data_IF_619093328257
#
_entry.id   IF_619093328257
#
_cell.length_a   1.000
_cell.length_b   1.000
_cell.length_c   1.000
_cell.angle_alpha   90.00
_cell.angle_beta   90.00
_cell.angle_gamma   90.00
#
_symmetry.space_group_name_H-M   'P 1'
#
loop_
_entity.id
_entity.type
_entity.pdbx_description
1 polymer ?
#
# COMPACT_ATOMS: atom_id res chain seq x y z
N UNK A 1 3.49 26.48 -17.98
CA UNK A 1 3.33 27.68 -16.25
C UNK A 1 1.99 27.44 -15.52
N UNK A 2 0.98 27.71 -16.15
CA UNK A 2 -0.49 27.54 -15.95
C UNK A 2 -1.15 26.38 -15.10
N UNK A 3 -0.76 25.24 -15.86
CA UNK A 3 -0.93 24.09 -14.98
C UNK A 3 0.00 23.39 -14.23
N UNK A 4 1.28 23.84 -14.30
CA UNK A 4 1.80 23.84 -13.23
C UNK A 4 1.54 24.17 -11.78
N UNK A 5 1.02 25.52 -11.52
CA UNK A 5 0.28 26.07 -10.58
C UNK A 5 -0.83 25.74 -10.46
N UNK A 6 -1.17 24.91 -11.01
CA UNK A 6 -2.63 24.52 -11.01
C UNK A 6 -2.61 23.20 -9.21
N UNK A 7 -1.31 22.50 -10.36
CA UNK A 7 -1.08 21.19 -9.46
C UNK A 7 -0.45 21.67 -8.27
N UNK A 8 0.35 22.36 -8.02
CA UNK A 8 1.28 22.79 -6.73
C UNK A 8 -0.33 23.66 -5.77
N UNK A 9 -1.46 23.84 -6.43
CA UNK A 9 -2.13 24.96 -5.35
C UNK A 9 -3.09 23.22 -4.93
N UNK A 10 -3.14 22.50 -5.72
CA UNK A 10 -4.43 21.51 -5.91
C UNK A 10 -3.42 20.27 -4.61
N UNK A 11 -1.91 19.95 -4.78
CA UNK A 11 -1.17 19.81 -3.70
C UNK A 11 -1.03 20.85 -1.93
N UNK A 12 -1.00 21.96 -2.46
CA UNK A 12 -1.26 22.66 -0.88
C UNK A 12 -2.39 22.33 -0.13
N UNK A 13 -3.74 22.61 -1.21
CA UNK A 13 -5.49 21.95 -0.57
C UNK A 13 -5.18 20.50 -0.19
N UNK A 14 -4.26 19.70 -0.81
CA UNK A 14 -4.77 18.22 0.07
C UNK A 14 -3.63 18.56 0.79
N UNK A 15 -2.72 18.91 1.52
CA UNK A 15 -1.68 18.88 2.25
C UNK A 15 -2.92 19.52 3.52
N UNK A 16 -3.04 21.15 3.21
CA UNK A 16 -3.57 21.63 4.56
C UNK A 16 -4.96 20.59 5.22
N UNK A 17 -5.76 20.24 3.96
CA UNK A 17 -6.53 19.32 4.32
C UNK A 17 -6.24 17.29 5.39
N UNK A 18 -5.06 17.52 4.98
CA UNK A 18 -4.11 16.28 5.62
C UNK A 18 -3.69 16.72 7.08
N UNK A 19 -2.84 17.67 7.42
CA UNK A 19 -2.81 18.62 8.34
C UNK A 19 -3.19 18.18 10.07
N UNK A 20 -4.66 18.01 9.36
CA UNK A 20 -5.21 17.74 10.97
C UNK A 20 -5.24 16.19 11.78
N UNK A 21 -4.96 15.24 10.61
CA UNK A 21 -4.48 14.13 10.86
C UNK A 21 -2.83 13.76 11.67
N UNK A 22 -2.01 14.93 11.18
CA UNK A 22 -0.29 14.38 11.81
C UNK A 22 -0.50 14.34 13.06
N UNK A 23 -0.84 14.94 14.13
CA UNK A 23 -0.59 14.78 14.97
C UNK A 23 -1.15 13.14 15.88
N UNK A 24 -2.01 12.88 15.55
CA UNK A 24 -2.75 11.48 15.43
C UNK A 24 -1.82 10.52 14.93
N UNK A 25 -1.32 10.77 13.75
CA UNK A 25 -0.33 9.73 13.20
C UNK A 25 0.94 10.12 13.81
N UNK A 26 1.43 10.69 14.12
CA UNK A 26 2.30 11.30 15.62
C UNK A 26 2.36 10.05 16.39
N UNK A 27 1.45 10.25 17.25
CA UNK A 27 0.76 9.10 18.30
C UNK A 27 0.87 7.87 17.83
N UNK A 28 0.17 7.72 16.91
CA UNK A 28 -0.13 6.33 16.33
C UNK A 28 1.69 5.52 16.51
N UNK A 29 2.37 6.59 15.43
CA UNK A 29 3.89 6.15 15.15
C UNK A 29 4.54 6.13 16.22
N UNK A 30 4.49 6.51 16.93
CA UNK A 30 5.16 6.80 18.46
C UNK A 30 5.46 5.55 19.57
N UNK A 31 3.64 5.20 19.53
CA UNK A 31 3.36 4.45 20.63
C UNK A 31 3.01 2.56 19.95
N UNK A 32 3.10 2.43 18.18
CA UNK A 32 2.53 1.37 17.75
C UNK A 32 3.72 0.76 16.66
N UNK A 33 4.72 2.04 15.89
CA UNK A 33 5.08 1.35 14.72
C UNK A 33 6.24 3.13 15.01
N UNK A 34 7.19 3.19 15.46
CA UNK A 34 7.73 3.97 16.10
C UNK A 34 8.94 4.17 14.39
N UNK A 35 9.32 3.08 13.97
CA UNK A 35 10.35 3.20 12.71
C UNK A 35 9.44 3.83 11.55
N UNK A 36 8.13 3.94 11.55
CA UNK A 36 7.42 4.74 10.41
C UNK A 36 7.27 6.06 10.65
N UNK A 37 7.46 6.95 11.49
CA UNK A 37 7.45 7.94 11.69
C UNK A 37 8.40 9.04 10.68
N UNK A 38 8.56 8.59 9.03
CA UNK A 38 9.45 9.11 8.69
C UNK A 38 9.36 10.71 8.06
N UNK A 39 7.67 10.61 8.18
CA UNK A 39 6.77 12.54 7.88
C UNK A 39 6.90 13.07 8.76
N UNK A 40 7.05 13.19 9.93
CA UNK A 40 7.34 13.79 10.98
C UNK A 40 8.95 14.26 11.32
N UNK A 41 10.24 13.66 10.60
CA UNK A 41 11.68 14.31 10.95
C UNK A 41 11.72 14.50 9.82
N UNK A 42 12.69 14.98 9.45
CA UNK A 42 13.61 15.73 8.32
C UNK A 42 14.95 14.69 8.14
N UNK A 43 15.42 14.65 9.61
CA UNK A 43 16.60 14.04 9.99
C UNK A 43 16.55 12.28 9.83
N UNK A 44 17.74 12.00 8.93
CA UNK A 44 18.07 10.54 8.85
C UNK A 44 17.72 9.97 10.49
N UNK A 45 17.55 9.00 10.48
CA UNK A 45 17.33 8.29 11.46
C UNK A 45 18.97 7.24 12.02
N UNK A 46 19.86 7.88 12.28
CA UNK A 46 21.09 7.40 12.60
C UNK A 46 21.63 6.41 13.46
N UNK A 47 20.20 5.36 13.40
CA UNK A 47 19.93 4.36 14.38
C UNK A 47 20.34 4.40 15.79
N UNK A 48 19.18 5.58 15.69
CA UNK A 48 19.09 6.03 17.53
C UNK A 48 17.74 5.33 17.81
N UNK A 49 17.25 4.98 19.01
CA UNK A 49 16.31 4.42 19.65
C UNK A 49 15.21 5.31 19.79
N UNK A 50 13.84 4.52 18.49
CA UNK A 50 12.69 5.53 18.71
C UNK A 50 11.56 4.92 19.78
N UNK A 51 12.08 3.68 20.52
CA UNK A 51 11.36 3.43 21.16
C UNK A 51 10.76 3.45 22.38
N UNK A 52 11.27 4.69 22.82
CA UNK A 52 11.45 5.11 24.29
C UNK A 52 10.14 5.11 25.23
N UNK A 53 8.76 5.11 23.92
CA UNK A 53 7.49 6.09 24.24
C UNK A 53 6.51 4.57 24.77
N UNK A 54 7.36 3.52 24.12
CA UNK A 54 6.31 1.94 24.16
C UNK A 54 6.61 1.33 25.72
N UNK A 55 5.47 1.27 26.20
CA UNK A 55 5.74 0.88 27.49
C UNK A 55 5.59 -0.99 27.66
N UNK A 56 4.56 -1.00 26.78
CA UNK A 56 3.86 -2.64 26.35
C UNK A 56 4.20 -2.88 25.02
N UNK A 57 4.90 -3.97 24.18
CA UNK A 57 4.19 -4.31 22.96
C UNK A 57 3.31 -4.79 22.62
N UNK A 58 2.17 -5.20 23.17
CA UNK A 58 1.10 -5.57 22.82
C UNK A 58 0.44 -4.74 21.56
N UNK A 59 0.23 -3.41 21.65
CA UNK A 59 -0.15 -2.86 20.31
C UNK A 59 0.49 -3.51 18.87
N UNK A 60 1.81 -3.40 18.86
CA UNK A 60 2.94 -3.55 18.00
C UNK A 60 2.71 -5.40 17.99
N UNK A 61 2.67 -5.93 18.44
CA UNK A 61 2.00 -7.38 18.17
C UNK A 61 0.88 -8.04 17.33
N UNK A 62 -0.58 -6.34 17.90
CA UNK A 62 -1.84 -6.81 17.35
C UNK A 62 -1.50 -6.28 16.12
N UNK A 63 -0.51 -5.20 15.65
CA UNK A 63 -0.62 -5.26 14.57
C UNK A 63 0.07 -5.91 13.43
N UNK A 64 0.84 -6.48 13.86
CA UNK A 64 1.94 -7.95 13.39
C UNK A 64 0.81 -9.19 12.62
N UNK A 65 -0.18 -9.42 13.91
CA UNK A 65 -1.31 -9.95 13.59
C UNK A 65 -1.92 -9.90 12.80
N UNK A 66 -2.51 -8.91 13.33
CA UNK A 66 -3.76 -8.18 12.00
C UNK A 66 -3.21 -8.30 10.27
N UNK A 67 -2.28 -7.88 10.20
CA UNK A 67 -1.58 -7.92 9.23
C UNK A 67 -1.45 -9.11 8.23
N UNK A 68 -1.21 -10.02 9.16
CA UNK A 68 -0.44 -11.31 8.98
C UNK A 68 -1.92 -12.16 8.51
N UNK A 69 -2.93 -11.60 9.30
CA UNK A 69 -4.06 -12.22 9.49
C UNK A 69 -4.88 -11.91 7.83
N UNK A 70 -4.66 -10.71 7.57
CA UNK A 70 -4.76 -9.95 6.12
C UNK A 70 -4.07 -10.45 5.42
N UNK A 71 -3.03 -11.06 5.42
CA UNK A 71 -2.06 -11.83 4.02
C UNK A 71 -2.48 -12.77 4.13
N UNK A 72 -2.91 -13.58 4.61
CA UNK A 72 -3.37 -15.02 4.62
C UNK A 72 -4.85 -14.98 4.32
N UNK A 73 -5.41 -14.33 4.62
CA UNK A 73 -6.65 -14.33 4.06
C UNK A 73 -7.32 -13.59 2.79
N UNK A 74 -6.40 -12.52 2.62
CA UNK A 74 -6.96 -11.65 1.00
C UNK A 74 -5.76 -12.13 0.07
N UNK A 75 -4.60 -12.51 0.14
CA UNK A 75 -3.11 -12.17 -0.64
C UNK A 75 -2.80 -13.37 -0.33
N UNK A 76 -3.10 -14.52 -0.06
CA UNK A 76 -1.70 -15.39 0.04
C UNK A 76 -1.01 -16.26 -0.68
N UNK A 77 0.62 -16.27 -0.52
CA UNK A 77 0.78 -16.94 -1.70
C UNK A 77 1.09 -17.95 -1.44
N UNK A 78 0.73 -18.58 -0.78
CA UNK A 78 0.54 -20.34 -0.60
C UNK A 78 -0.84 -20.53 -1.35
N UNK A 79 -1.85 -19.92 -1.89
CA UNK A 79 -3.17 -20.48 -2.99
C UNK A 79 -3.47 -19.17 -3.35
N UNK A 80 -4.21 -20.32 -4.80
CA UNK A 80 -4.55 -18.70 -5.80
C UNK A 80 -6.05 -17.76 -4.90
N UNK A 81 -5.53 -16.48 -4.76
CA UNK A 81 -6.05 -15.61 -4.26
C UNK A 81 -7.02 -14.72 -5.52
N UNK A 82 -7.21 -15.16 -6.56
CA UNK A 82 -7.20 -14.25 -7.87
C UNK A 82 -7.38 -15.29 -8.96
N UNK A 83 -8.79 -14.92 -9.66
CA UNK A 83 -9.43 -15.58 -10.85
C UNK A 83 -9.38 -14.25 -12.20
N UNK A 84 -8.48 -14.79 -13.50
CA UNK A 84 -8.96 -13.65 -14.37
C UNK A 84 -10.21 -14.19 -14.93
N UNK A 85 -10.94 -13.64 -15.76
CA UNK A 85 -12.36 -14.04 -16.08
C UNK A 85 -12.61 -12.31 -17.01
N UNK A 86 -13.09 -13.23 -18.51
CA UNK A 86 -13.64 -11.68 -19.45
C UNK A 86 -15.28 -11.10 -19.08
N UNK A 87 -15.47 -9.90 -19.81
CA UNK A 87 -16.46 -9.49 -19.36
C UNK A 87 -17.85 -10.21 -19.83
N UNK A 88 -17.41 -10.78 -20.95
CA UNK A 88 -18.24 -11.80 -21.47
C UNK A 88 -18.19 -13.04 -21.22
N UNK A 89 -19.53 -13.83 -20.82
CA UNK A 89 -19.94 -15.15 -20.24
C UNK A 89 -20.09 -16.09 -21.55
N UNK A 90 -20.27 -15.83 -22.61
CA UNK A 90 -20.24 -16.69 -23.68
C UNK A 90 -18.93 -16.97 -24.24
N UNK A 91 -17.75 -16.04 -23.64
CA UNK A 91 -16.17 -16.14 -24.08
C UNK A 91 -15.72 -17.37 -22.91
N UNK A 92 -16.42 -16.96 -21.60
CA UNK A 92 -15.98 -18.25 -20.28
C UNK A 92 -16.42 -19.38 -20.53
N UNK A 93 -16.98 -19.80 -21.30
CA UNK A 93 -17.69 -21.12 -21.85
C UNK A 93 -16.75 -22.29 -22.78
N UNK A 94 -16.14 -21.29 -23.69
CA UNK A 94 -14.89 -21.61 -24.47
C UNK A 94 -13.36 -22.31 -23.71
N UNK A 95 -13.22 -23.54 -24.26
CA UNK A 95 -12.38 -24.40 -23.57
C UNK A 95 -10.81 -23.40 -24.04
N UNK A 96 -10.65 -22.60 -24.98
CA UNK A 96 -9.48 -22.22 -25.33
C UNK A 96 -9.34 -21.04 -24.37
N UNK A 97 -10.49 -19.97 -24.40
CA UNK A 97 -10.38 -18.81 -23.51
C UNK A 97 -9.86 -19.34 -22.18
N UNK A 98 -10.77 -20.40 -21.49
CA UNK A 98 -10.21 -20.89 -20.27
C UNK A 98 -9.01 -21.57 -19.69
N UNK A 99 -8.42 -21.60 -21.07
CA UNK A 99 -6.89 -22.38 -20.79
C UNK A 99 -5.79 -21.43 -20.88
N UNK A 100 -6.16 -20.25 -21.90
CA UNK A 100 -5.41 -19.09 -22.21
C UNK A 100 -5.51 -18.11 -20.61
N UNK A 101 -6.77 -18.07 -20.27
CA UNK A 101 -6.77 -17.24 -18.71
C UNK A 101 -5.67 -18.18 -18.08
N UNK A 102 -5.80 -19.60 -17.66
CA UNK A 102 -5.59 -20.07 -16.73
C UNK A 102 -3.82 -20.48 -16.60
N UNK A 103 -2.98 -19.92 -18.27
CA UNK A 103 -2.27 -19.67 -18.31
C UNK A 103 -1.85 -18.55 -18.02
N UNK A 104 -1.97 -17.28 -18.28
CA UNK A 104 -2.04 -15.98 -17.70
C UNK A 104 -2.17 -16.15 -16.52
N UNK A 105 -2.76 -16.32 -15.70
CA UNK A 105 -2.85 -16.49 -14.08
C UNK A 105 -1.84 -16.99 -13.51
N UNK A 106 -1.59 -18.46 -14.19
CA UNK A 106 -0.41 -19.02 -13.60
C UNK A 106 1.54 -18.26 -13.90
N UNK A 107 1.14 -17.74 -14.81
CA UNK A 107 2.36 -16.79 -15.26
C UNK A 107 2.18 -15.52 -13.82
N UNK A 108 1.02 -14.55 -13.97
CA UNK A 108 1.05 -13.92 -13.28
C UNK A 108 1.05 -14.04 -11.71
N UNK A 109 1.09 -15.25 -10.93
CA UNK A 109 1.34 -15.55 -9.47
C UNK A 109 2.52 -15.98 -9.60
N UNK A 110 3.30 -16.38 -10.83
CA UNK A 110 4.63 -16.85 -10.33
C UNK A 110 5.86 -15.74 -10.79
N UNK A 111 5.18 -14.67 -11.68
CA UNK A 111 6.09 -13.11 -11.26
C UNK A 111 5.97 -12.37 -10.21
N UNK A 112 5.03 -12.35 -9.53
CA UNK A 112 4.40 -11.79 -8.31
C UNK A 112 5.18 -12.69 -7.30
N UNK A 113 5.45 -13.87 -7.28
CA UNK A 113 6.33 -14.70 -5.69
C UNK A 113 7.75 -13.93 -6.32
N UNK A 114 8.23 -13.96 -6.95
CA UNK A 114 9.16 -13.70 -7.52
C UNK A 114 9.68 -12.31 -7.04
N UNK A 115 8.91 -11.36 -7.47
CA UNK A 115 8.84 -10.11 -7.07
C UNK A 115 8.51 -9.67 -5.75
N UNK A 116 9.05 -8.73 -5.36
CA UNK A 116 8.42 -8.31 -3.77
C UNK A 116 7.27 -7.80 -3.76
N UNK A 117 6.31 -8.37 -3.94
CA UNK A 117 4.81 -7.83 -4.20
C UNK A 117 4.21 -8.58 -2.33
N UNK A 118 4.98 -9.54 -2.12
CA UNK A 118 4.23 -10.06 -1.16
C UNK A 118 4.97 -9.36 0.16
N UNK A 119 6.05 -8.85 0.19
CA UNK A 119 6.51 -8.42 1.15
C UNK A 119 6.15 -6.84 1.12
N UNK A 120 5.90 -6.25 -0.19
CA UNK A 120 5.02 -4.86 -0.01
C UNK A 120 3.44 -4.50 0.40
N UNK A 121 3.10 -5.59 -0.04
CA UNK A 121 1.82 -6.44 0.53
C UNK A 121 1.70 -6.24 2.04
N UNK A 122 2.74 -7.23 2.93
CA UNK A 122 2.53 -7.14 4.41
C UNK A 122 2.68 -5.44 4.79
N UNK A 123 3.86 -4.70 4.26
CA UNK A 123 3.80 -3.36 4.63
C UNK A 123 2.65 -2.60 4.25
N UNK A 124 1.79 -2.84 3.31
CA UNK A 124 0.81 -2.28 2.71
C UNK A 124 -0.52 -2.51 4.00
N UNK A 125 -0.66 -3.79 4.40
CA UNK A 125 -1.66 -3.88 5.49
C UNK A 125 -0.93 -3.47 7.05
N UNK A 126 0.24 -3.45 7.19
CA UNK A 126 0.88 -2.78 8.58
C UNK A 126 0.19 -1.28 8.72
N UNK A 127 0.81 -0.75 7.15
CA UNK A 127 -0.12 0.42 7.27
C UNK A 127 -1.20 1.17 7.58
N UNK A 128 -2.13 -0.02 6.55
CA UNK A 128 -3.58 -0.19 6.54
C UNK A 128 -3.88 -0.54 8.23
N UNK A 129 -3.57 -1.25 9.22
CA UNK A 129 -4.30 -1.72 10.26
C UNK A 129 -3.74 -0.46 11.17
N UNK A 130 -2.96 0.32 10.96
CA UNK A 130 -2.39 1.02 11.92
C UNK A 130 -2.96 2.65 11.65
N UNK A 131 -2.45 3.21 10.52
CA UNK A 131 -3.35 4.37 10.05
C UNK A 131 -4.13 4.84 9.10
N UNK A 132 -5.27 3.68 9.05
CA UNK A 132 -6.31 3.57 7.80
C UNK A 132 -5.70 3.39 6.95
N UNK A 133 -5.04 4.04 6.08
CA UNK A 133 -4.62 4.31 4.96
C UNK A 133 -3.10 3.38 3.83
N UNK A 134 -3.21 2.65 3.02
CA UNK A 134 -1.92 2.77 2.56
C UNK A 134 -1.78 2.81 1.22
N UNK A 135 -0.97 3.06 0.72
CA UNK A 135 -0.35 3.02 -0.95
C UNK A 135 1.15 2.29 -1.28
N UNK A 136 0.96 2.42 -2.88
CA UNK A 136 1.99 1.06 -3.35
C UNK A 136 1.88 1.52 -4.53
N UNK A 137 3.01 1.90 -5.08
CA UNK A 137 3.43 1.74 -6.51
C UNK A 137 3.94 0.94 -6.94
N UNK A 138 3.21 0.42 -8.17
CA UNK A 138 3.70 -0.75 -9.05
C UNK A 138 4.38 -0.16 -10.58
N UNK A 139 5.93 -0.31 -10.20
CA UNK A 139 6.16 -0.26 -11.49
C UNK A 139 6.82 -1.41 -12.20
N UNK A 140 7.63 -1.40 -13.78
CA UNK A 140 8.11 -2.31 -14.58
C UNK A 140 9.37 -2.47 -14.10
N UNK A 141 10.18 -3.45 -14.19
CA UNK A 141 11.66 -4.14 -13.49
C UNK A 141 11.65 -4.98 -14.63
N UNK A 142 13.09 -4.68 -15.14
CA UNK A 142 13.36 -5.15 -16.42
C UNK A 142 14.04 -6.83 -15.73
N UNK A 143 14.38 -7.59 -14.52
CA UNK A 143 15.03 -8.20 -13.69
C UNK A 143 13.37 -8.73 -13.33
N UNK A 144 12.74 -8.25 -12.78
CA UNK A 144 11.70 -9.21 -11.92
C UNK A 144 10.03 -8.95 -12.57
N UNK A 145 10.32 -8.11 -13.29
CA UNK A 145 8.50 -7.76 -14.61
C UNK A 145 8.05 -6.70 -13.56
N UNK A 146 7.87 -7.08 -11.99
CA UNK A 146 7.46 -5.46 -11.81
C UNK A 146 8.38 -5.60 -9.75
N UNK A 147 8.35 -4.09 -9.87
CA UNK A 147 8.64 -3.92 -8.66
C UNK A 147 7.94 -2.77 -8.05
N UNK A 148 7.49 -3.22 -6.66
CA UNK A 148 6.52 -2.93 -5.44
C UNK A 148 7.47 -1.64 -4.55
N UNK A 149 6.52 -0.44 -4.71
CA UNK A 149 7.11 0.70 -3.87
C UNK A 149 5.95 0.47 -2.74
N UNK A 150 6.12 0.28 -1.63
CA UNK A 150 5.22 0.43 -0.44
C UNK A 150 5.67 2.15 0.12
N UNK A 151 4.23 3.13 -0.02
CA UNK A 151 4.57 4.16 0.81
C UNK A 151 4.00 4.56 2.00
N UNK A 152 4.63 4.94 2.75
CA UNK A 152 4.27 5.36 4.63
C UNK A 152 3.21 6.42 4.52
N UNK A 153 2.13 6.48 5.47
CA UNK A 153 1.38 7.97 5.55
C UNK A 153 2.01 8.87 5.43
N UNK A 154 1.65 10.38 4.94
CA UNK A 154 2.75 11.57 5.12
C UNK A 154 3.77 11.61 4.10
N UNK A 155 4.19 10.95 3.39
CA UNK A 155 4.84 10.66 1.97
C UNK A 155 4.26 11.02 0.57
N UNK A 156 3.05 10.69 0.77
CA UNK A 156 1.93 10.65 0.09
C UNK A 156 0.38 11.62 0.28
N UNK A 157 -0.22 12.52 -0.68
CA UNK A 157 -1.18 12.65 -0.63
C UNK A 157 -2.58 12.13 -1.59
N UNK A 158 -4.21 11.85 -1.42
CA UNK A 158 -4.75 11.29 -1.64
C UNK A 158 -6.25 12.42 -1.73
N UNK A 159 -6.71 12.13 -2.94
CA UNK A 159 -8.08 12.88 -2.74
C UNK A 159 -9.10 12.59 -3.94
N UNK A 160 -10.12 12.35 -3.02
CA UNK A 160 -11.81 11.92 -3.76
C UNK A 160 -12.15 12.97 -4.75
N UNK A 161 -12.81 12.29 -5.65
CA UNK A 161 -13.69 13.22 -6.15
C UNK A 161 -15.17 13.23 -5.85
N UNK A 162 -15.82 13.79 -6.22
CA UNK A 162 -17.58 13.77 -5.65
C UNK A 162 -18.52 12.57 -5.90
N UNK A 163 -17.52 11.52 -6.29
CA UNK A 163 -18.05 10.43 -6.15
C UNK A 163 -17.84 9.49 -5.26
N UNK A 164 -16.66 10.25 -4.35
CA UNK A 164 -16.06 9.30 -3.11
C UNK A 164 -15.05 8.26 -3.90
N UNK A 165 -14.72 8.33 -4.72
CA UNK A 165 -13.58 7.67 -5.40
C UNK A 165 -12.40 8.37 -5.59
N UNK A 166 -10.88 7.81 -5.06
CA UNK A 166 -9.76 8.31 -4.62
C UNK A 166 -9.54 8.81 -6.49
N UNK A 167 -9.08 9.81 -7.02
CA UNK A 167 -9.15 9.96 -8.58
C UNK A 167 -7.46 10.80 -8.83
N UNK A 168 -7.05 11.05 -7.40
CA UNK A 168 -5.61 11.82 -7.75
C UNK A 168 -4.71 11.61 -6.65
N UNK A 169 -3.38 11.07 -6.90
CA UNK A 169 -2.41 10.70 -5.71
C UNK A 169 -1.28 11.62 -6.18
N UNK A 170 -0.68 12.49 -5.30
CA UNK A 170 0.70 13.09 -5.31
C UNK A 170 1.61 12.04 -4.22
N UNK A 171 2.76 12.83 -5.10
CA UNK A 171 3.75 12.54 -4.12
C UNK A 171 5.23 13.20 -4.28
#
# INVERSE_FOLDING_TARGET
VAKTMDYMRRWTDIKDERSTFFGHWEELSEFIMPRRGRFLTSKSNDGSKKNNKIIDSTGSMAVRTLSAGMMSGITSPARPWFRLATPESALMEQSDVKQWLFSVEKTMRDIFSRSNLYNSLQTVYEELAVFGTGAMLISEDFDDVIRCYPFTVGEYGIAQSHRLQVDTFYR
#
